data_IF_915628877208
#
_entry.id   IF_915628877208
#
_cell.length_a   1.000
_cell.length_b   1.000
_cell.length_c   1.000
_cell.angle_alpha   90.00
_cell.angle_beta   90.00
_cell.angle_gamma   90.00
#
_symmetry.space_group_name_H-M   'P 1'
#
loop_
_entity.id
_entity.type
_entity.pdbx_description
1 polymer ?
#
# COMPACT_ATOMS: atom_id res chain seq x y z
N UNK A 1 -22.92 -38.62 44.63
CA UNK A 1 -23.58 -37.12 44.01
C UNK A 1 -22.70 -36.94 42.95
N UNK A 2 -22.52 -36.40 41.85
CA UNK A 2 -21.84 -36.29 40.39
C UNK A 2 -22.29 -35.50 39.62
N UNK A 3 -21.78 -34.52 39.50
CA UNK A 3 -22.77 -33.26 38.67
C UNK A 3 -22.46 -34.12 36.91
N UNK A 4 -23.67 -34.07 36.45
CA UNK A 4 -24.24 -34.07 34.78
C UNK A 4 -22.99 -33.39 33.75
N UNK A 5 -22.42 -33.62 32.96
CA UNK A 5 -21.90 -32.59 31.93
C UNK A 5 -22.75 -32.47 30.95
N UNK A 6 -23.30 -31.44 30.76
CA UNK A 6 -24.35 -30.96 29.33
C UNK A 6 -22.62 -30.80 28.14
N UNK A 7 -23.29 -31.57 27.05
CA UNK A 7 -22.86 -31.11 25.42
C UNK A 7 -22.48 -30.02 25.06
N UNK A 8 -21.76 -28.74 25.01
CA UNK A 8 -22.17 -27.53 24.23
C UNK A 8 -21.96 -27.51 23.14
N UNK A 9 -23.39 -26.78 22.39
CA UNK A 9 -23.50 -26.66 21.58
C UNK A 9 -22.81 -26.02 20.64
N UNK A 10 -21.69 -26.40 19.80
CA UNK A 10 -20.89 -25.85 19.29
C UNK A 10 -21.40 -25.61 17.22
N UNK A 11 -21.81 -24.41 17.50
CA UNK A 11 -22.95 -24.20 16.44
C UNK A 11 -21.42 -23.61 15.55
N UNK A 12 -22.25 -24.54 14.02
CA UNK A 12 -21.09 -23.66 12.76
C UNK A 12 -21.12 -22.84 12.77
N UNK A 13 -20.04 -22.30 12.59
CA UNK A 13 -19.77 -21.07 12.37
C UNK A 13 -19.65 -20.75 10.48
N UNK A 14 -20.95 -20.26 10.16
CA UNK A 14 -21.13 -20.27 8.71
C UNK A 14 -19.44 -19.53 8.34
N UNK A 15 -18.82 -20.18 7.23
CA UNK A 15 -18.19 -19.58 6.61
C UNK A 15 -18.36 -17.74 6.23
N UNK A 16 -17.94 -17.19 6.44
CA UNK A 16 -17.60 -15.44 6.66
C UNK A 16 -17.12 -15.19 4.94
N UNK A 17 -17.88 -15.43 3.79
CA UNK A 17 -17.16 -15.47 2.48
C UNK A 17 -17.35 -14.12 2.73
N UNK A 18 -15.92 -13.23 2.31
CA UNK A 18 -15.90 -11.86 1.73
C UNK A 18 -16.85 -11.37 0.74
N UNK A 19 -17.98 -10.59 1.80
CA UNK A 19 -18.56 -9.95 0.67
C UNK A 19 -18.08 -9.12 -0.60
N UNK A 20 -17.96 -9.46 -1.92
CA UNK A 20 -16.97 -8.95 -2.77
C UNK A 20 -17.35 -7.33 -2.60
N UNK A 21 -16.02 -6.61 -2.19
CA UNK A 21 -16.12 -4.95 -1.51
C UNK A 21 -16.45 -4.87 -3.37
N UNK A 22 -17.25 -4.30 -3.81
CA UNK A 22 -17.92 -3.50 -5.19
C UNK A 22 -16.94 -2.15 -5.18
N UNK A 23 -15.40 -2.06 -5.28
CA UNK A 23 -14.97 -1.52 -5.35
C UNK A 23 -14.78 -0.73 -7.06
N UNK A 24 -15.38 0.57 -6.72
CA UNK A 24 -15.24 1.60 -7.91
C UNK A 24 -14.62 0.43 -9.35
N UNK A 25 -15.25 0.51 -10.49
CA UNK A 25 -14.91 -0.13 -11.59
C UNK A 25 -13.60 1.12 -12.44
N UNK A 26 -12.75 0.88 -11.59
CA UNK A 26 -11.71 1.50 -12.17
C UNK A 26 -11.40 1.04 -13.87
N UNK A 27 -11.72 1.91 -14.69
CA UNK A 27 -12.08 1.50 -16.13
C UNK A 27 -10.78 0.69 -16.32
N UNK A 28 -10.53 -0.53 -17.54
CA UNK A 28 -9.37 -1.07 -17.36
C UNK A 28 -8.27 -0.68 -18.45
N UNK A 29 -8.42 0.61 -19.09
CA UNK A 29 -7.83 1.66 -20.17
C UNK A 29 -6.67 2.55 -19.17
N UNK A 30 -6.93 2.62 -17.97
CA UNK A 30 -6.31 3.86 -17.36
C UNK A 30 -4.85 3.61 -16.78
N UNK A 31 -3.68 3.55 -17.39
CA UNK A 31 -2.50 3.21 -16.69
C UNK A 31 -1.99 1.67 -16.65
N UNK A 32 -2.66 1.02 -17.26
CA UNK A 32 -1.87 -0.30 -17.46
C UNK A 32 -0.39 -0.07 -17.55
N UNK A 33 0.67 -0.30 -16.54
CA UNK A 33 2.74 -0.20 -17.13
C UNK A 33 2.67 -0.83 -17.79
N UNK A 34 3.76 -0.22 -19.23
CA UNK A 34 3.55 -0.55 -20.39
C UNK A 34 4.55 -1.71 -20.44
N UNK A 35 4.16 -3.06 -19.64
CA UNK A 35 5.17 -4.17 -19.33
C UNK A 35 5.99 -4.34 -20.95
N UNK A 36 5.51 -4.45 -21.74
CA UNK A 36 6.09 -5.30 -23.04
C UNK A 36 7.28 -4.46 -23.74
N UNK A 37 7.39 -2.94 -23.76
CA UNK A 37 8.66 -2.12 -24.14
C UNK A 37 9.63 -2.03 -22.74
N UNK A 38 8.87 -2.34 -21.45
CA UNK A 38 9.95 -2.38 -20.24
C UNK A 38 10.45 -3.18 -20.55
N UNK A 39 9.96 -4.77 -21.00
CA UNK A 39 10.48 -6.47 -21.28
C UNK A 39 11.58 -6.03 -22.12
N UNK A 40 11.10 -5.53 -22.96
CA UNK A 40 11.73 -5.19 -24.55
C UNK A 40 13.43 -4.77 -24.25
N UNK A 41 12.88 -3.54 -23.42
CA UNK A 41 14.40 -2.67 -23.17
C UNK A 41 15.27 -3.20 -22.00
N UNK A 42 14.81 -5.03 -20.78
CA UNK A 42 15.57 -5.21 -20.28
C UNK A 42 16.64 -5.73 -20.80
N UNK A 43 17.65 -6.28 -19.79
CA UNK A 43 18.76 -6.92 -20.23
C UNK A 43 18.67 -8.14 -19.67
N UNK A 44 17.71 -8.75 -20.30
CA UNK A 44 17.53 -10.41 -20.33
C UNK A 44 17.53 -10.86 -21.43
N UNK A 45 18.10 -12.26 -21.22
CA UNK A 45 18.48 -13.08 -23.14
C UNK A 45 16.85 -12.97 -23.81
N UNK A 46 16.76 -12.91 -25.12
CA UNK A 46 15.49 -13.58 -26.27
C UNK A 46 14.90 -14.66 -25.11
N UNK A 47 15.39 -15.98 -24.57
CA UNK A 47 14.69 -17.14 -24.74
C UNK A 47 14.08 -16.20 -23.19
N UNK A 48 15.07 -16.17 -22.24
CA UNK A 48 14.33 -15.56 -20.32
C UNK A 48 12.89 -14.41 -21.66
N UNK A 49 13.65 -13.66 -21.93
CA UNK A 49 12.34 -12.65 -21.89
C UNK A 49 11.21 -12.75 -22.81
N UNK A 50 10.86 -14.20 -23.33
CA UNK A 50 9.61 -14.93 -24.29
C UNK A 50 9.49 -15.76 -22.86
N UNK A 51 9.77 -16.44 -22.09
CA UNK A 51 8.59 -16.78 -20.70
C UNK A 51 8.70 -15.89 -19.72
N UNK A 52 9.42 -14.93 -19.61
CA UNK A 52 8.38 -13.52 -18.54
C UNK A 52 7.56 -13.60 -19.39
N UNK A 53 7.19 -13.20 -20.91
CA UNK A 53 6.11 -12.59 -21.51
C UNK A 53 5.05 -13.65 -21.13
N UNK A 54 5.02 -14.78 -21.57
CA UNK A 54 4.11 -15.85 -21.65
C UNK A 54 3.51 -15.95 -19.60
N UNK A 55 4.75 -16.06 -18.59
CA UNK A 55 4.11 -15.71 -17.51
C UNK A 55 3.32 -14.44 -16.43
N UNK A 56 3.89 -13.34 -17.15
CA UNK A 56 3.22 -12.35 -17.34
C UNK A 56 2.21 -11.99 -17.67
N UNK A 57 1.62 -12.77 -18.82
CA UNK A 57 0.70 -12.67 -19.48
C UNK A 57 -0.83 -13.35 -18.85
N UNK A 58 -0.15 -14.60 -18.77
CA UNK A 58 -0.69 -15.32 -17.69
C UNK A 58 -1.80 -14.67 -16.29
N UNK A 59 -0.34 -14.24 -15.47
CA UNK A 59 -1.11 -13.52 -14.27
C UNK A 59 -2.05 -12.66 -14.49
N UNK A 60 -1.84 -11.35 -15.56
CA UNK A 60 -2.67 -10.50 -16.22
C UNK A 60 -4.12 -10.82 -16.42
N UNK A 61 -4.41 -11.87 -17.20
CA UNK A 61 -5.28 -12.46 -17.72
C UNK A 61 -6.08 -13.22 -16.28
N UNK A 62 -4.96 -13.88 -15.51
CA UNK A 62 -5.57 -14.54 -14.07
C UNK A 62 -6.40 -13.75 -12.83
N UNK A 63 -5.72 -12.02 -13.12
CA UNK A 63 -6.70 -10.81 -12.48
C UNK A 63 -7.57 -10.84 -13.26
N UNK A 64 -7.43 -10.28 -14.75
CA UNK A 64 -8.96 -10.36 -15.82
C UNK A 64 -10.06 -10.76 -15.21
N UNK A 65 -9.73 -12.18 -15.79
CA UNK A 65 -10.95 -13.03 -15.39
C UNK A 65 -11.70 -13.15 -14.00
N UNK A 66 -10.82 -13.09 -13.19
CA UNK A 66 -11.35 -12.54 -11.20
C UNK A 66 -11.44 -11.39 -11.34
N UNK A 67 -11.96 -10.58 -11.98
CA UNK A 67 -11.93 -9.01 -11.55
C UNK A 67 -11.06 -8.43 -10.55
N UNK A 68 -9.81 -9.01 -10.73
CA UNK A 68 -9.04 -8.45 -9.26
C UNK A 68 -8.12 -7.38 -9.84
N UNK A 69 -7.35 -6.62 -8.88
CA UNK A 69 -6.75 -5.66 -9.01
C UNK A 69 -5.60 -6.35 -9.56
N UNK A 70 -4.37 -5.45 -10.10
CA UNK A 70 -3.19 -6.36 -10.63
C UNK A 70 -1.68 -6.36 -9.26
N UNK A 71 -2.01 -6.88 -8.08
CA UNK A 71 -1.31 -6.69 -6.82
C UNK A 71 -0.09 -7.48 -6.53
N UNK A 72 0.95 -7.64 -5.45
CA UNK A 72 1.40 -8.65 -4.96
C UNK A 72 0.92 -9.42 -4.33
N UNK A 73 -0.19 -9.19 -3.71
CA UNK A 73 -1.21 -10.26 -3.14
C UNK A 73 -1.85 -11.36 -3.96
N UNK A 74 -2.77 -10.68 -4.85
CA UNK A 74 -2.90 -11.63 -5.86
C UNK A 74 -1.87 -12.78 -6.67
N UNK A 75 -0.57 -11.80 -6.97
CA UNK A 75 0.81 -12.64 -7.68
C UNK A 75 0.40 -13.80 -7.01
N UNK A 76 0.74 -13.73 -5.23
CA UNK A 76 1.28 -14.94 -4.68
C UNK A 76 -0.02 -15.98 -4.84
N UNK A 77 -1.68 -15.68 -5.03
CA UNK A 77 -2.73 -16.29 -4.85
C UNK A 77 -2.33 -17.33 -6.30
N UNK A 78 -2.02 -16.53 -7.12
CA UNK A 78 -1.80 -17.06 -8.38
C UNK A 78 -1.03 -18.29 -8.52
N UNK A 79 0.39 -17.79 -8.01
CA UNK A 79 1.33 -18.80 -7.87
C UNK A 79 1.16 -20.12 -6.92
N UNK A 80 0.22 -19.73 -6.11
CA UNK A 80 -0.53 -21.12 -5.41
C UNK A 80 -1.41 -21.91 -5.98
N UNK A 81 -2.09 -21.25 -6.84
CA UNK A 81 -3.28 -21.90 -7.42
C UNK A 81 -3.01 -22.78 -8.10
N UNK A 82 -1.52 -22.62 -9.25
CA UNK A 82 -1.32 -23.58 -9.89
C UNK A 82 0.47 -24.18 -9.54
N UNK A 83 0.12 -25.45 -8.53
CA UNK A 83 0.74 -26.12 -8.08
C UNK A 83 2.20 -26.66 -9.66
N UNK A 84 1.82 -26.56 -10.41
CA UNK A 84 2.82 -26.70 -11.49
C UNK A 84 3.36 -25.79 -11.91
N UNK A 85 2.57 -24.17 -11.87
CA UNK A 85 3.56 -23.09 -11.57
C UNK A 85 4.37 -22.92 -10.30
N UNK A 86 3.80 -23.03 -9.05
CA UNK A 86 4.56 -23.17 -7.56
C UNK A 86 6.10 -23.91 -7.84
N UNK A 87 6.48 -24.66 -8.91
CA UNK A 87 7.65 -25.51 -8.75
C UNK A 87 8.28 -24.74 -9.86
N UNK A 88 7.91 -23.95 -11.15
CA UNK A 88 8.89 -23.18 -12.02
C UNK A 88 9.04 -21.91 -11.26
N UNK A 89 10.67 -21.68 -10.92
CA UNK A 89 11.28 -20.46 -11.00
C UNK A 89 11.23 -19.53 -11.37
N UNK A 90 11.28 -19.70 -13.03
CA UNK A 90 10.28 -18.50 -13.74
C UNK A 90 9.32 -17.79 -13.48
N UNK A 91 7.92 -18.49 -13.22
CA UNK A 91 7.58 -17.59 -13.30
C UNK A 91 7.25 -16.75 -12.04
N UNK A 92 7.65 -17.25 -10.71
CA UNK A 92 8.03 -16.03 -9.97
C UNK A 92 9.01 -14.92 -9.89
N UNK A 93 10.39 -15.16 -10.47
CA UNK A 93 11.18 -14.38 -11.35
C UNK A 93 10.71 -13.34 -12.21
N UNK A 94 9.74 -13.67 -13.16
CA UNK A 94 8.87 -12.78 -13.79
C UNK A 94 7.66 -11.93 -13.23
N UNK A 95 7.04 -12.23 -12.19
CA UNK A 95 6.11 -11.49 -11.38
C UNK A 95 6.86 -10.35 -10.43
N UNK A 96 7.79 -10.80 -9.94
CA UNK A 96 9.03 -10.20 -9.24
C UNK A 96 9.72 -9.15 -10.23
N UNK A 97 10.03 -9.15 -11.23
CA UNK A 97 10.75 -8.56 -12.42
C UNK A 97 9.44 -7.47 -13.03
N UNK A 98 8.28 -7.74 -12.69
CA UNK A 98 7.45 -7.19 -13.05
C UNK A 98 6.92 -6.45 -12.53
N UNK A 99 6.83 -6.17 -11.41
CA UNK A 99 6.15 -5.39 -9.77
C UNK A 99 7.51 -4.74 -9.72
N UNK A 100 8.87 -5.19 -9.60
CA UNK A 100 10.09 -3.97 -9.47
C UNK A 100 9.98 -3.30 -11.11
N UNK A 101 9.56 -3.70 -11.79
CA UNK A 101 9.83 -2.44 -13.60
C UNK A 101 8.35 -1.62 -13.35
N UNK A 102 7.46 -2.02 -12.78
CA UNK A 102 6.28 -1.71 -12.84
C UNK A 102 6.60 -0.14 -11.48
N UNK A 103 7.33 -0.05 -10.60
CA UNK A 103 7.54 0.74 -9.24
C UNK A 103 8.46 1.57 -10.02
N UNK A 104 8.93 1.40 -11.37
CA UNK A 104 9.73 2.61 -12.15
C UNK A 104 9.37 3.25 -12.68
N UNK A 105 7.95 2.87 -13.54
CA UNK A 105 7.10 3.66 -14.04
C UNK A 105 6.23 3.94 -13.42
N UNK A 106 6.48 4.82 -12.73
CA UNK A 106 5.22 5.85 -11.70
C UNK A 106 3.98 6.33 -12.79
N UNK A 107 2.54 5.44 -12.33
CA UNK A 107 1.88 6.06 -13.18
C UNK A 107 2.31 7.51 -13.87
N UNK A 108 2.41 8.18 -15.23
CA UNK A 108 2.80 9.02 -15.37
C UNK A 108 1.82 9.83 -14.91
N UNK A 109 2.29 10.79 -13.92
CA UNK A 109 1.64 11.28 -12.37
C UNK A 109 0.42 12.18 -13.74
N UNK A 110 -0.59 11.54 -13.40
CA UNK A 110 -1.77 12.67 -13.49
C UNK A 110 -1.47 13.99 -12.43
N UNK A 111 -1.50 15.18 -13.37
CA UNK A 111 -0.84 16.24 -13.00
C UNK A 111 -2.33 16.85 -12.71
N UNK A 112 -2.61 16.00 -11.26
CA UNK A 112 -3.45 16.65 -10.24
C UNK A 112 -1.40 17.47 -9.97
N UNK A 113 -2.13 18.92 -9.98
CA UNK A 113 -0.75 19.74 -9.82
C UNK A 113 -0.13 19.27 -8.57
N UNK A 114 0.68 19.13 -7.74
CA UNK A 114 0.68 18.99 -6.49
C UNK A 114 -0.05 20.61 -6.15
N UNK A 115 -1.08 19.83 -5.61
CA UNK A 115 -1.75 21.25 -4.73
C UNK A 115 -0.25 21.80 -3.92
N UNK A 116 0.27 22.98 -4.62
CA UNK A 116 1.17 24.34 -4.35
C UNK A 116 -0.07 24.19 -3.24
N UNK A 117 0.22 24.17 -2.36
CA UNK A 117 -0.50 24.81 -0.58
C UNK A 117 -0.49 25.99 -1.78
N UNK A 118 -1.29 27.31 -1.07
CA UNK A 118 -1.82 28.14 -2.08
C UNK A 118 -0.96 29.36 -1.38
N UNK A 119 0.19 28.80 -0.43
CA UNK A 119 0.68 29.46 0.48
C UNK A 119 2.84 29.46 -0.11
N UNK A 120 3.19 29.03 -1.25
CA UNK A 120 4.13 28.64 -1.62
C UNK A 120 5.43 28.10 -1.04
N UNK A 121 5.21 27.41 -0.26
CA UNK A 121 6.38 27.13 1.05
C UNK A 121 7.15 26.00 0.45
N UNK A 122 8.36 26.01 -0.29
CA UNK A 122 9.03 24.99 -0.90
C UNK A 122 10.31 24.53 0.23
N UNK A 123 10.46 25.14 1.22
CA UNK A 123 11.14 24.57 2.36
C UNK A 123 10.64 23.95 3.51
N UNK A 124 10.55 22.64 3.79
CA UNK A 124 10.17 21.76 5.30
C UNK A 124 10.96 21.76 6.44
N UNK A 125 11.75 23.19 6.06
CA UNK A 125 12.58 23.43 7.03
C UNK A 125 12.89 25.00 7.25
N UNK A 126 11.46 26.11 7.24
CA UNK A 126 11.71 27.24 6.99
C UNK A 126 10.94 27.97 8.42
N UNK A 127 10.79 27.26 9.04
CA UNK A 127 10.62 27.47 10.33
C UNK A 127 9.46 28.59 10.62
N UNK A 128 8.67 28.96 9.62
CA UNK A 128 7.86 29.89 9.94
C UNK A 128 6.69 29.20 10.74
N UNK A 129 6.53 29.00 12.15
CA UNK A 129 4.95 28.79 12.34
C UNK A 129 3.62 29.22 12.03
N UNK A 130 2.50 28.57 11.51
CA UNK A 130 1.89 29.09 11.46
C UNK A 130 0.69 29.91 12.04
N UNK A 131 0.64 31.21 11.26
CA UNK A 131 -0.17 31.99 12.52
C UNK A 131 -1.03 32.10 13.31
N UNK A 132 -1.80 30.23 13.25
CA UNK A 132 -2.88 30.18 14.40
C UNK A 132 -1.88 29.26 15.19
N UNK A 133 -0.36 29.11 15.41
CA UNK A 133 0.14 28.93 16.72
C UNK A 133 1.07 29.85 17.56
N UNK A 134 0.49 30.97 16.76
CA UNK A 134 1.25 32.08 17.32
C UNK A 134 0.48 32.86 18.39
N UNK A 135 -0.80 32.60 18.33
CA UNK A 135 -1.49 33.12 19.29
C UNK A 135 -1.90 32.37 20.83
N UNK A 136 -1.50 31.10 20.81
CA UNK A 136 -1.22 30.34 22.19
C UNK A 136 -0.23 30.63 23.26
N UNK A 137 1.08 31.25 22.32
CA UNK A 137 2.24 31.44 23.34
C UNK A 137 1.72 32.57 23.62
N UNK A 138 1.46 33.71 23.73
CA UNK A 138 1.30 35.18 24.22
C UNK A 138 0.66 34.82 25.49
N UNK A 139 -0.40 34.19 25.77
CA UNK A 139 -1.29 33.71 26.83
C UNK A 139 -0.48 33.17 27.99
N UNK A 140 0.44 32.84 28.36
CA UNK A 140 1.18 31.86 29.39
C UNK A 140 2.58 32.87 30.20
N UNK A 141 2.55 34.24 29.74
CA UNK A 141 3.55 34.99 30.70
C UNK A 141 3.45 35.50 32.14
N UNK A 142 2.51 35.53 32.41
CA UNK A 142 2.09 36.69 33.77
C UNK A 142 1.81 35.94 34.88
N UNK A 143 1.84 34.64 35.07
CA UNK A 143 1.40 34.09 36.71
C UNK A 143 2.90 33.46 37.18
N UNK A 144 2.75 33.60 38.04
CA UNK A 144 3.95 33.19 38.96
C UNK A 144 5.44 33.37 39.40
N UNK A 145 5.50 35.35 39.36
CA UNK A 145 6.60 35.50 40.04
C UNK A 145 6.17 35.36 42.06
N UNK A 146 6.95 34.46 42.27
CA UNK A 146 6.80 33.94 43.92
C UNK A 146 7.75 34.54 44.47
N UNK A 147 7.72 35.50 45.26
CA UNK A 147 9.08 36.21 46.33
C UNK A 147 9.44 34.85 47.53
N UNK A 148 10.79 34.91 47.09
CA UNK A 148 11.45 33.69 48.50
C UNK A 148 10.91 34.11 49.22
N UNK A 149 10.97 33.77 50.35
CA UNK A 149 10.62 33.74 51.83
C UNK A 149 12.27 33.45 52.48
N UNK A 150 13.34 34.20 51.91
CA UNK A 150 14.49 34.38 52.85
C UNK A 150 15.01 34.67 53.84
N UNK A 151 13.23 35.72 54.76
CA UNK A 151 13.08 36.10 56.19
C UNK A 151 12.24 35.74 57.15
N UNK A 152 12.54 34.57 57.81
CA UNK A 152 11.95 34.73 58.83
C UNK A 152 13.19 33.72 59.73
N UNK A 153 13.71 34.62 60.86
CA UNK A 153 13.75 33.69 61.64
C UNK A 153 15.26 33.09 62.37
N UNK A 154 15.93 33.02 62.96
CA UNK A 154 16.59 34.47 63.97
C UNK A 154 15.32 34.08 65.20
#
# INVERSE_FOLDING_TARGET
>A
MTPRRQPGSSAPLKPHHPTPRRLAHIPPDSSVFPWKDALAAARLSPFERGRYAIEIQRFLRYCEVLELPVDPSNAREYLAIVPLLSARPHARRALRWYFRAARRFPPARATAPRAHDLWGNTSPRSGVAQPNEAREISLRKDEGEDPEPWLRLA
#
